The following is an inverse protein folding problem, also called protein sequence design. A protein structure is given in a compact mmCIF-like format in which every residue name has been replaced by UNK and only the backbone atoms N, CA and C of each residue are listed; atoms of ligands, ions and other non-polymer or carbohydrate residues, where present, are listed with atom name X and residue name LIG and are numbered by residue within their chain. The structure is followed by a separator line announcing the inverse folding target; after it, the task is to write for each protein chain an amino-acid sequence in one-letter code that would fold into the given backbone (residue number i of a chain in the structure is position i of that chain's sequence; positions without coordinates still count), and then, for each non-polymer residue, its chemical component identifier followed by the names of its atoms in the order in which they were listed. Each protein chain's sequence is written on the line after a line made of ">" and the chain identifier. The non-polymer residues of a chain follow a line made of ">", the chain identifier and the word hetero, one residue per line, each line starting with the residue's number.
data_IF_692353660025
#
_entry.id   IF_692353660025
#
_cell.length_a   1.000
_cell.length_b   1.000
_cell.length_c   1.000
_cell.angle_alpha   90.00
_cell.angle_beta   90.00
_cell.angle_gamma   90.00
#
_symmetry.space_group_name_H-M   'P 1'
#
loop_
_entity.id
_entity.type
_entity.pdbx_description
1 polymer ?
#
# COMPACT_ATOMS: atom_id res chain seq x y z
N UNK A 1 -12.60 -22.52 14.14
CA UNK A 1 -12.23 -22.21 12.20
C UNK A 1 -10.52 -21.80 12.60
N UNK A 2 -10.02 -22.68 11.46
CA UNK A 2 -8.60 -21.88 11.18
C UNK A 2 -8.68 -20.73 10.97
N UNK A 3 -7.32 -19.55 11.53
CA UNK A 3 -7.00 -18.30 11.54
C UNK A 3 -5.62 -18.41 10.97
N UNK A 4 -5.51 -16.94 10.94
CA UNK A 4 -3.96 -16.64 9.84
C UNK A 4 -4.20 -15.08 10.93
N UNK A 5 -2.86 -15.15 11.09
CA UNK A 5 -1.87 -13.72 11.69
C UNK A 5 -2.28 -12.92 10.64
N UNK A 6 -2.39 -11.37 10.69
CA UNK A 6 -2.03 -10.71 9.31
C UNK A 6 -1.27 -9.15 9.96
N UNK A 7 -0.71 -8.63 9.04
CA UNK A 7 -0.43 -7.53 9.39
C UNK A 7 -1.17 -6.59 8.19
N UNK A 8 -1.98 -5.60 8.65
CA UNK A 8 -2.66 -4.25 7.65
C UNK A 8 -2.23 -3.09 6.85
N UNK A 9 -2.64 -2.99 5.87
CA UNK A 9 -2.20 -2.52 5.14
C UNK A 9 -2.94 -1.27 4.94
N UNK A 10 -3.03 -0.24 5.01
CA UNK A 10 -3.92 1.11 5.16
C UNK A 10 -4.17 1.82 3.54
N UNK A 11 -5.38 2.09 3.16
CA UNK A 11 -5.26 3.00 2.08
C UNK A 11 -5.18 4.58 2.59
N UNK A 12 -4.85 5.30 1.52
CA UNK A 12 -4.59 6.57 1.58
C UNK A 12 -6.30 7.45 2.12
N UNK A 13 -7.21 6.70 1.92
CA UNK A 13 -8.64 7.00 2.48
C UNK A 13 -8.85 6.52 3.94
N UNK A 14 -8.21 6.13 4.30
CA UNK A 14 -7.85 4.96 5.86
C UNK A 14 -7.21 6.12 6.44
N UNK A 15 -6.33 6.89 5.91
CA UNK A 15 -5.63 7.91 7.14
C UNK A 15 -6.19 9.08 7.46
N UNK A 16 -5.83 9.34 8.56
CA UNK A 16 -6.45 11.21 8.96
C UNK A 16 -5.83 11.86 7.90
N UNK A 17 -6.52 12.92 7.89
CA UNK A 17 -6.66 13.88 6.75
C UNK A 17 -5.45 14.70 6.70
N UNK A 18 -4.68 15.15 7.77
CA UNK A 18 -3.60 15.68 8.19
C UNK A 18 -2.73 15.18 7.68
N UNK A 19 -2.32 13.42 7.61
CA UNK A 19 -1.15 12.89 6.97
C UNK A 19 -1.86 12.55 5.76
N UNK A 20 -2.76 12.88 4.64
CA UNK A 20 -3.48 12.57 3.55
C UNK A 20 -2.66 13.83 2.75
N UNK A 21 -2.77 15.25 3.23
CA UNK A 21 -2.34 16.16 2.79
C UNK A 21 -0.41 16.27 3.16
N UNK A 22 -0.01 15.93 4.03
CA UNK A 22 1.60 15.60 4.53
C UNK A 22 2.31 14.70 3.39
N UNK A 23 1.28 13.78 2.84
CA UNK A 23 2.08 12.59 1.69
C UNK A 23 0.97 12.75 0.47
N UNK A 24 0.07 13.31 0.29
CA UNK A 24 -0.20 13.96 -1.13
C UNK A 24 1.09 14.92 -1.69
N UNK A 25 1.90 15.52 -0.83
CA UNK A 25 2.04 16.86 -1.08
C UNK A 25 3.81 16.78 -1.73
N UNK A 26 3.65 15.31 -1.59
CA UNK A 26 5.15 14.38 -1.57
C UNK A 26 5.38 13.63 -3.13
N UNK A 27 4.13 13.94 -3.68
CA UNK A 27 4.04 12.88 -5.26
C UNK A 27 4.00 13.93 -6.25
N UNK A 28 3.61 14.82 -6.35
CA UNK A 28 3.22 15.95 -7.39
C UNK A 28 4.85 16.40 -7.78
N UNK A 29 5.98 16.27 -7.23
CA UNK A 29 7.52 16.97 -7.46
C UNK A 29 8.10 16.15 -9.17
N UNK A 30 6.90 15.59 -10.30
CA UNK A 30 7.78 14.86 -11.10
C UNK A 30 7.07 13.93 -12.12
N UNK A 31 5.66 14.21 -12.25
CA UNK A 31 4.91 13.05 -12.10
C UNK A 31 4.41 13.20 -13.96
N UNK A 32 4.95 12.78 -15.27
CA UNK A 32 4.58 13.29 -16.43
C UNK A 32 3.14 12.57 -16.50
N UNK A 33 2.41 12.81 -16.47
CA UNK A 33 1.25 13.02 -17.08
C UNK A 33 0.91 11.46 -18.29
N UNK A 34 1.43 10.48 -18.02
CA UNK A 34 1.08 9.46 -18.49
C UNK A 34 1.33 7.89 -18.22
N UNK A 35 1.79 7.92 -16.74
CA UNK A 35 2.53 6.93 -16.77
C UNK A 35 1.20 6.17 -15.50
N UNK A 36 0.84 4.57 -15.35
CA UNK A 36 -0.21 4.00 -15.20
C UNK A 36 0.30 4.12 -13.42
N UNK A 37 -0.16 4.82 -12.29
CA UNK A 37 0.14 4.61 -10.85
C UNK A 37 -0.50 3.45 -10.18
N UNK A 38 0.63 2.47 -9.89
CA UNK A 38 -0.38 1.25 -9.23
C UNK A 38 -1.02 2.12 -7.49
N UNK A 39 -2.17 1.41 -7.35
CA UNK A 39 -2.84 1.78 -5.97
C UNK A 39 -1.89 1.81 -4.97
N UNK A 40 -1.76 2.71 -4.36
CA UNK A 40 -0.59 2.99 -3.16
C UNK A 40 -1.68 2.52 -2.08
N UNK A 41 -0.63 1.81 -1.00
CA UNK A 41 -1.09 1.24 0.40
C UNK A 41 0.42 1.48 1.66
N UNK A 42 -0.37 1.97 2.45
CA UNK A 42 0.26 1.55 3.52
C UNK A 42 0.79 0.90 4.69
N UNK A 43 1.72 0.30 4.79
CA UNK A 43 2.00 -1.00 5.64
C UNK A 43 1.95 -0.58 7.10
N UNK A 44 1.21 -1.35 8.35
CA UNK A 44 1.44 -1.13 9.79
C UNK A 44 2.00 -1.91 10.77
N UNK A 45 2.08 -1.62 11.56
CA UNK A 45 2.70 -2.54 12.99
C UNK A 45 1.44 -3.24 12.92
N UNK A 46 0.40 -2.70 13.06
CA UNK A 46 -0.45 -3.56 13.59
C UNK A 46 -0.84 -5.23 13.06
N UNK A 47 -1.52 -6.01 13.89
CA UNK A 47 -1.33 -7.88 13.36
C UNK A 47 -2.80 -7.84 14.11
N UNK A 48 -3.24 -8.44 13.82
CA UNK A 48 -4.60 -8.99 14.07
C UNK A 48 -4.59 -10.46 13.38
N UNK A 49 -5.81 -11.31 13.89
CA UNK A 49 -6.20 -12.74 13.69
C UNK A 49 -7.34 -13.01 12.81
N UNK A 50 -7.23 -12.80 11.72
CA UNK A 50 -8.48 -13.57 10.97
C UNK A 50 -8.86 -14.91 10.64
N UNK A 51 -10.17 -15.13 9.85
CA UNK A 51 -10.97 -16.50 9.42
C UNK A 51 -9.74 -16.50 8.36
N UNK A 52 -9.71 -18.13 8.22
CA UNK A 52 -8.60 -17.95 6.51
C UNK A 52 -9.82 -17.99 5.62
N UNK A 53 -11.19 -18.24 6.06
CA UNK A 53 -12.29 -18.35 5.49
C UNK A 53 -12.55 -16.82 4.94
N UNK A 54 -11.48 -15.33 5.49
CA UNK A 54 -12.13 -13.90 4.72
C UNK A 54 -11.17 -13.99 3.91
N UNK A 55 -10.33 -14.98 3.55
CA UNK A 55 -8.82 -14.44 2.14
C UNK A 55 -9.63 -14.84 0.99
N UNK A 56 -9.98 -13.69 0.14
CA UNK A 56 -10.56 -13.91 -1.18
C UNK A 56 -9.82 -14.26 -2.65
N UNK A 57 -8.30 -13.74 -2.35
CA UNK A 57 -7.54 -14.05 -2.93
C UNK A 57 -6.33 -13.72 -2.61
N UNK A 58 -5.00 -13.65 -3.23
CA UNK A 58 -3.46 -13.35 -3.47
C UNK A 58 -3.75 -12.00 -4.16
N UNK A 59 -2.32 -11.12 -3.34
CA UNK A 59 -1.96 -9.96 -4.54
C UNK A 59 -0.50 -9.57 -4.06
N UNK A 60 -0.27 -9.06 -5.30
CA UNK A 60 1.09 -8.47 -5.18
C UNK A 60 1.44 -7.05 -4.61
N UNK A 61 2.50 -6.92 -3.38
CA UNK A 61 2.84 -5.33 -3.05
C UNK A 61 4.52 -5.56 -3.36
N UNK A 62 4.18 -4.10 -4.41
CA UNK A 62 5.36 -3.61 -4.80
C UNK A 62 6.41 -2.84 -3.53
N UNK A 63 7.20 -3.04 -3.13
CA UNK A 63 7.98 -2.24 -2.39
C UNK A 63 8.64 -0.81 -3.09
N UNK A 64 8.30 -0.20 -3.05
CA UNK A 64 9.05 1.34 -3.54
C UNK A 64 10.48 1.16 -2.93
N UNK A 65 11.50 0.62 -3.50
CA UNK A 65 12.99 1.19 -3.16
C UNK A 65 13.04 2.31 -3.61
N UNK A 66 14.08 3.03 -3.00
CA UNK A 66 14.54 4.83 -3.30
C UNK A 66 15.59 4.51 -4.96
N UNK A 67 15.08 3.67 -5.55
CA UNK A 67 15.71 3.12 -6.66
C UNK A 67 14.86 2.97 -8.01
N UNK A 68 14.40 3.93 -8.59
CA UNK A 68 13.34 4.05 -10.02
C UNK A 68 13.46 3.48 -10.99
N UNK A 69 13.77 2.32 -10.86
CA UNK A 69 14.17 1.04 -11.79
C UNK A 69 13.27 0.19 -12.34
N UNK A 70 12.28 -0.40 -11.41
CA UNK A 70 11.14 -1.37 -11.46
C UNK A 70 10.44 -0.92 -11.98
N UNK A 71 9.98 0.18 -12.60
CA UNK A 71 8.36 0.73 -13.00
C UNK A 71 8.44 0.35 -14.69
N UNK A 72 9.09 0.28 -14.94
CA UNK A 72 9.14 0.24 -16.71
C UNK A 72 9.11 -1.64 -17.16
N UNK A 73 8.91 -2.50 -16.50
CA UNK A 73 8.89 -3.97 -16.68
C UNK A 73 7.71 -4.88 -16.01
N UNK A 74 6.85 -3.79 -15.73
CA UNK A 74 5.76 -4.89 -15.56
C UNK A 74 4.44 -4.45 -16.93
N UNK A 75 4.61 -4.48 -17.71
CA UNK A 75 4.20 -4.75 -18.69
C UNK A 75 3.43 -6.24 -19.04
N UNK A 76 3.01 -7.06 -18.40
CA UNK A 76 1.92 -8.06 -19.29
C UNK A 76 0.93 -8.65 -18.49
N UNK A 77 -0.25 -8.61 -18.57
CA UNK A 77 -1.41 -9.42 -18.60
C UNK A 77 -1.69 -9.65 -17.35
N UNK A 78 -3.05 -10.10 -17.19
CA UNK A 78 -4.12 -10.66 -16.05
C UNK A 78 -4.42 -9.88 -15.24
N UNK A 79 -5.32 -10.32 -14.45
CA UNK A 79 -6.27 -9.41 -13.39
C UNK A 79 -5.71 -9.38 -12.44
N UNK A 80 -4.84 -9.14 -11.95
CA UNK A 80 -3.57 -9.50 -10.75
C UNK A 80 -3.73 -7.93 -9.96
N UNK A 81 -4.32 -7.73 -8.79
CA UNK A 81 -4.30 -6.40 -8.14
C UNK A 81 -2.79 -6.21 -7.58
N UNK A 82 -2.25 -5.43 -8.14
CA UNK A 82 -1.12 -4.90 -8.03
C UNK A 82 -0.62 -3.84 -7.39
N UNK A 83 -0.39 -3.65 -5.74
CA UNK A 83 -0.16 -2.59 -4.84
C UNK A 83 0.92 -2.04 -5.08
N UNK A 84 1.39 -0.56 -4.55
CA UNK A 84 2.48 -0.31 -4.34
C UNK A 84 2.24 0.21 -2.79
N UNK A 85 3.29 -0.32 -1.48
CA UNK A 85 3.74 -0.14 -0.77
C UNK A 85 4.70 1.25 -0.52
N UNK A 86 4.17 2.64 -0.48
CA UNK A 86 5.23 3.31 -0.09
C UNK A 86 6.05 4.35 0.94
N UNK A 87 5.24 3.75 2.55
CA UNK A 87 5.25 3.90 3.58
C UNK A 87 4.95 3.34 4.77
N UNK A 88 5.70 3.70 5.71
CA UNK A 88 5.45 2.94 7.00
C UNK A 88 4.17 3.50 7.62
N UNK A 89 2.77 2.95 8.36
CA UNK A 89 2.09 3.97 8.80
C UNK A 89 1.44 2.89 10.30
N UNK A 90 1.83 4.08 11.53
CA UNK A 90 1.18 3.61 12.65
C UNK A 90 0.51 4.01 13.20
N UNK A 91 -0.88 3.38 13.29
CA UNK A 91 -2.60 3.70 13.55
C UNK A 91 -2.13 4.35 15.20
N UNK A 92 -1.44 3.69 16.16
CA UNK A 92 -1.09 3.96 17.43
C UNK A 92 -0.34 4.97 17.88
N UNK A 93 0.95 4.88 17.35
CA UNK A 93 1.76 6.00 17.20
C UNK A 93 0.93 7.60 17.48
N UNK A 94 -0.37 7.85 16.94
CA UNK A 94 -0.98 8.86 16.68
C UNK A 94 -1.17 9.58 17.92
N UNK A 95 -1.77 8.69 19.15
CA UNK A 95 -2.33 8.59 20.59
C UNK A 95 -1.27 8.74 21.89
N UNK A 96 0.22 9.21 21.25
CA UNK A 96 0.87 10.15 22.30
C UNK A 96 1.34 11.09 22.08
#
# INVERSE_FOLDING_TARGET
>A
MPMVTCRWFYRPSDLPASLREKWAMGLNKGANKKQKSFPEVFISNTIDENPIASVQGLCEILIYSETDESKSFMQDDDDEVVYTCCKRYDPQASLL
#
